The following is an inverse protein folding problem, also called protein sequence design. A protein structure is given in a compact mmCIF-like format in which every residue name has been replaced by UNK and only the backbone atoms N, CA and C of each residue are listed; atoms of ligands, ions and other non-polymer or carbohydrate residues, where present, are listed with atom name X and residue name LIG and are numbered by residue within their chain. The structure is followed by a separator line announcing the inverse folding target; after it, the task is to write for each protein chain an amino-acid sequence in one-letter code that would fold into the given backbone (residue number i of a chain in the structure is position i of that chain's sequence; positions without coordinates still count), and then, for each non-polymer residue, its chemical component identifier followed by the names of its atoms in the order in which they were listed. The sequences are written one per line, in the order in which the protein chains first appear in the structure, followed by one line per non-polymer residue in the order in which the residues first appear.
data_IF_234733938060
#
_entry.id   IF_234733938060
#
_cell.length_a   1.000
_cell.length_b   1.000
_cell.length_c   1.000
_cell.angle_alpha   90.00
_cell.angle_beta   90.00
_cell.angle_gamma   90.00
#
_symmetry.space_group_name_H-M   'P 1'
#
loop_
_entity.id
_entity.type
_entity.pdbx_description
1 polymer ?
#
# COMPACT_ATOMS: atom_id res chain seq x y z
N UNK A 1 6.00 -4.17 45.51
CA UNK A 1 5.57 -3.05 44.22
C UNK A 1 6.73 -2.66 43.62
N UNK A 2 8.28 -2.42 43.90
CA UNK A 2 9.09 -2.15 43.08
C UNK A 2 9.10 -3.15 42.07
N UNK A 3 9.07 -4.36 42.05
CA UNK A 3 9.16 -5.74 41.11
C UNK A 3 8.34 -5.49 39.72
N UNK A 4 7.07 -5.12 40.24
CA UNK A 4 6.21 -4.71 39.09
C UNK A 4 6.25 -3.54 38.51
N UNK A 5 6.73 -2.76 38.90
CA UNK A 5 7.14 -1.58 38.52
C UNK A 5 7.89 -1.93 37.43
N UNK A 6 9.56 -2.89 37.53
CA UNK A 6 10.36 -3.12 36.55
C UNK A 6 9.56 -3.70 35.53
N UNK A 7 9.20 -4.94 35.82
CA UNK A 7 8.45 -5.11 34.83
C UNK A 7 7.51 -4.63 33.90
N UNK A 8 6.77 -3.66 34.34
CA UNK A 8 6.28 -2.41 33.29
C UNK A 8 7.18 -2.03 32.28
N UNK A 9 8.01 -1.45 33.41
CA UNK A 9 8.63 -0.37 32.36
C UNK A 9 10.10 -1.70 31.30
N UNK A 10 9.95 -2.81 31.79
CA UNK A 10 11.10 -3.53 30.52
C UNK A 10 10.02 -3.89 29.28
N UNK A 11 8.47 -4.50 29.56
CA UNK A 11 7.42 -4.84 28.50
C UNK A 11 7.31 -3.60 27.96
N UNK A 12 7.39 -2.16 28.20
CA UNK A 12 7.11 -0.93 27.94
C UNK A 12 8.17 -0.51 27.35
N UNK A 13 9.84 -0.78 27.51
CA UNK A 13 10.94 -1.16 26.78
C UNK A 13 11.47 -1.72 25.70
N UNK A 14 10.68 -3.01 25.67
CA UNK A 14 10.64 -3.87 24.55
C UNK A 14 9.67 -3.16 23.60
N UNK A 15 8.64 -3.35 24.12
CA UNK A 15 7.21 -2.49 22.60
C UNK A 15 8.14 -1.65 21.92
N UNK A 16 8.76 -0.67 22.68
CA UNK A 16 9.75 0.71 22.14
C UNK A 16 10.77 0.08 21.78
N UNK A 17 11.83 -0.86 21.71
CA UNK A 17 12.86 -1.32 20.80
C UNK A 17 12.18 -2.41 19.40
N UNK A 18 10.64 -2.50 20.04
CA UNK A 18 9.91 -3.43 18.49
C UNK A 18 9.49 -2.48 17.47
N UNK A 19 9.15 -1.28 17.91
CA UNK A 19 8.72 -0.14 17.20
C UNK A 19 9.77 0.19 16.17
N UNK A 20 11.09 -0.37 15.19
CA UNK A 20 11.80 0.36 14.64
C UNK A 20 10.85 0.10 13.41
N UNK A 21 9.67 0.94 13.42
CA UNK A 21 9.48 1.67 11.64
C UNK A 21 10.33 2.41 10.97
N UNK A 22 10.45 1.96 10.04
CA UNK A 22 11.35 3.18 9.11
C UNK A 22 13.16 2.56 9.62
N UNK A 23 13.33 1.81 9.49
CA UNK A 23 15.28 1.94 9.01
C UNK A 23 15.18 0.51 8.25
N UNK A 24 15.85 0.52 7.01
CA UNK A 24 15.75 -0.14 6.30
C UNK A 24 17.63 -0.81 6.35
N UNK A 25 17.71 -2.09 7.21
CA UNK A 25 19.18 -2.42 7.00
C UNK A 25 19.32 -3.16 5.78
N UNK A 26 19.79 -2.68 4.69
CA UNK A 26 20.19 -3.06 3.57
C UNK A 26 20.53 -2.40 2.09
N UNK A 27 20.14 -0.81 2.33
CA UNK A 27 20.87 0.13 1.53
C UNK A 27 22.55 0.75 1.75
N UNK A 28 23.41 -0.93 1.41
CA UNK A 28 24.36 -0.23 1.59
C UNK A 28 24.68 -0.42 -0.35
N UNK A 29 25.39 0.72 -0.80
CA UNK A 29 25.61 1.02 -1.77
C UNK A 29 26.08 0.20 -2.68
N UNK A 30 25.12 -0.37 -3.57
CA UNK A 30 25.84 -1.40 -4.38
C UNK A 30 26.83 -1.05 -5.53
N UNK A 31 28.40 -0.66 -5.20
CA UNK A 31 29.30 -0.79 -6.33
C UNK A 31 29.52 -1.29 -7.22
N UNK A 32 28.65 -0.63 -8.19
CA UNK A 32 28.46 -0.85 -9.04
C UNK A 32 30.06 -0.99 -10.21
N UNK A 33 30.57 -1.97 -10.91
CA UNK A 33 32.13 -1.84 -10.93
C UNK A 33 32.18 -1.69 -12.69
N UNK A 34 31.87 -0.38 -12.81
CA UNK A 34 31.82 -0.21 -14.19
C UNK A 34 33.16 -0.02 -15.24
N UNK A 35 33.47 -0.70 -15.57
CA UNK A 35 34.85 -0.71 -16.37
C UNK A 35 35.11 0.94 -17.10
N UNK A 36 36.54 1.37 -16.98
CA UNK A 36 36.62 3.10 -17.45
C UNK A 36 36.83 3.07 -18.75
N UNK A 37 36.51 2.58 -19.83
CA UNK A 37 36.68 2.38 -21.01
C UNK A 37 35.62 1.88 -22.02
N UNK A 38 34.47 3.43 -21.80
CA UNK A 38 33.79 3.59 -23.16
C UNK A 38 33.38 5.18 -23.12
N UNK A 39 34.87 5.82 -23.94
CA UNK A 39 35.27 7.14 -24.40
C UNK A 39 35.33 6.35 -26.08
N UNK A 40 34.05 6.52 -26.24
CA UNK A 40 33.76 7.10 -27.88
C UNK A 40 32.30 7.55 -27.99
N UNK A 41 32.21 9.47 -27.71
CA UNK A 41 31.77 10.09 -27.80
C UNK A 41 32.22 10.93 -29.27
N UNK A 42 32.19 10.83 -30.73
CA UNK A 42 31.73 11.51 -31.51
C UNK A 42 31.29 12.99 -31.33
N UNK A 43 32.21 14.08 -32.53
CA UNK A 43 30.87 15.11 -32.51
C UNK A 43 29.77 15.34 -32.74
N UNK A 44 28.96 14.28 -33.59
CA UNK A 44 27.36 13.47 -33.79
C UNK A 44 27.12 13.49 -32.50
N UNK A 45 27.53 12.69 -32.00
CA UNK A 45 27.08 12.09 -30.28
C UNK A 45 26.75 13.44 -29.65
N UNK A 46 26.94 14.35 -29.64
CA UNK A 46 26.33 15.81 -28.71
C UNK A 46 24.97 16.26 -29.84
N UNK A 47 24.76 16.27 -31.02
CA UNK A 47 23.79 16.57 -31.57
C UNK A 47 22.64 15.61 -31.05
N UNK A 48 22.44 14.75 -30.68
CA UNK A 48 21.88 13.80 -30.18
C UNK A 48 21.17 13.90 -28.66
N UNK A 49 20.21 14.22 -28.47
CA UNK A 49 19.26 14.52 -26.88
C UNK A 49 18.31 13.30 -27.12
N UNK A 50 18.28 12.42 -25.73
CA UNK A 50 16.87 11.86 -24.99
C UNK A 50 15.66 12.79 -24.86
N UNK A 51 14.66 12.34 -25.64
CA UNK A 51 14.13 13.72 -24.96
C UNK A 51 13.17 13.31 -23.95
N UNK A 52 12.28 11.77 -24.01
CA UNK A 52 12.06 11.65 -22.88
C UNK A 52 12.33 9.67 -22.96
N UNK A 53 12.12 9.69 -21.63
CA UNK A 53 12.34 8.15 -21.34
C UNK A 53 10.85 7.50 -20.23
N UNK A 54 9.83 6.88 -21.57
CA UNK A 54 8.58 6.23 -20.36
C UNK A 54 9.56 4.93 -20.18
N UNK A 55 9.53 4.40 -18.76
CA UNK A 55 9.52 3.39 -17.77
C UNK A 55 8.74 2.85 -17.74
N UNK A 56 8.31 1.49 -18.05
CA UNK A 56 6.53 0.67 -17.44
C UNK A 56 7.11 -0.10 -17.00
N UNK A 57 6.83 -0.41 -15.35
CA UNK A 57 7.52 -1.48 -14.45
C UNK A 57 6.34 -2.78 -14.55
N UNK A 58 6.00 -3.43 -14.41
CA UNK A 58 4.27 -4.61 -14.29
C UNK A 58 5.36 -5.23 -13.39
N UNK A 59 4.98 -5.32 -12.06
CA UNK A 59 4.77 -6.19 -11.11
C UNK A 59 4.14 -7.11 -10.85
N UNK A 60 2.86 -7.06 -11.99
CA UNK A 60 1.98 -8.37 -11.85
C UNK A 60 1.81 -9.50 -13.37
N UNK A 61 2.40 -9.20 -14.09
CA UNK A 61 2.41 -9.86 -15.47
C UNK A 61 3.54 -10.99 -15.27
N UNK A 62 4.18 -11.18 -14.26
CA UNK A 62 5.48 -12.36 -13.93
C UNK A 62 5.82 -12.31 -12.66
N UNK A 63 4.46 -12.05 -11.60
CA UNK A 63 4.18 -12.53 -10.86
C UNK A 63 4.78 -13.37 -10.30
N UNK A 64 4.02 -14.82 -10.68
CA UNK A 64 4.26 -15.93 -10.40
C UNK A 64 5.84 -16.84 -10.86
N UNK A 65 6.88 -16.23 -11.53
CA UNK A 65 7.69 -16.55 -12.37
C UNK A 65 8.76 -15.60 -10.90
N UNK A 66 8.21 -14.64 -10.06
CA UNK A 66 8.97 -13.62 -9.05
C UNK A 66 10.03 -12.96 -9.74
N UNK A 67 9.59 -12.40 -11.14
CA UNK A 67 10.20 -10.90 -11.97
C UNK A 67 9.17 -10.03 -12.17
N UNK A 68 10.12 -9.25 -12.11
CA UNK A 68 9.43 -7.57 -12.85
C UNK A 68 9.66 -8.08 -14.91
N UNK A 69 8.29 -7.37 -14.96
CA UNK A 69 8.51 -7.41 -16.43
C UNK A 69 9.06 -5.52 -16.57
N UNK A 70 9.62 -5.12 -17.35
CA UNK A 70 9.97 -3.62 -17.49
C UNK A 70 10.01 -3.58 -19.02
N UNK A 71 9.48 -2.51 -19.51
CA UNK A 71 9.40 -1.79 -20.68
C UNK A 71 9.72 -0.63 -20.93
N UNK A 72 10.94 -0.21 -21.75
CA UNK A 72 11.33 1.32 -21.57
C UNK A 72 10.98 1.74 -22.97
N UNK A 73 10.48 2.94 -23.46
CA UNK A 73 9.98 3.77 -24.64
C UNK A 73 11.20 5.08 -24.57
N UNK A 74 12.04 4.94 -25.45
CA UNK A 74 13.29 5.95 -25.15
C UNK A 74 12.64 6.60 -26.62
N UNK A 75 13.12 7.99 -26.70
CA UNK A 75 12.35 8.71 -27.85
C UNK A 75 13.60 9.67 -27.89
N UNK A 76 14.45 10.05 -28.92
CA UNK A 76 15.99 10.39 -29.41
C UNK A 76 15.79 11.03 -30.48
N UNK A 77 16.10 12.41 -30.28
CA UNK A 77 15.89 13.62 -30.95
C UNK A 77 17.49 14.39 -31.60
N UNK A 78 17.68 14.15 -32.59
CA UNK A 78 18.41 15.40 -33.59
C UNK A 78 18.72 16.33 -33.52
N UNK A 79 19.37 17.41 -33.19
CA UNK A 79 19.16 18.61 -32.38
C UNK A 79 20.44 19.08 -33.44
N UNK A 80 21.02 18.50 -34.21
CA UNK A 80 21.96 19.17 -35.21
C UNK A 80 21.30 19.32 -36.69
N UNK A 81 22.22 19.67 -37.36
CA UNK A 81 22.09 19.63 -39.36
C UNK A 81 22.26 18.84 -39.54
N UNK A 82 22.93 17.49 -39.10
CA UNK A 82 23.34 16.77 -40.01
C UNK A 82 22.78 15.08 -39.53
N UNK A 83 22.69 14.00 -40.33
CA UNK A 83 21.89 13.00 -40.21
C UNK A 83 23.28 12.38 -39.09
N UNK A 84 22.52 11.48 -38.24
CA UNK A 84 23.01 10.65 -37.51
C UNK A 84 22.99 9.48 -37.17
N UNK A 85 24.08 9.07 -37.81
CA UNK A 85 24.25 7.73 -37.62
C UNK A 85 25.44 6.87 -36.59
N UNK A 86 24.84 6.32 -35.70
CA UNK A 86 26.50 5.91 -34.67
C UNK A 86 25.53 5.26 -33.61
N UNK A 87 26.22 4.86 -32.55
CA UNK A 87 25.67 3.93 -31.68
C UNK A 87 24.60 4.49 -30.79
N UNK A 88 23.78 3.96 -30.57
CA UNK A 88 22.77 4.56 -29.13
C UNK A 88 22.81 3.79 -27.73
N UNK A 89 23.08 4.27 -26.82
CA UNK A 89 22.92 3.15 -25.29
C UNK A 89 21.95 3.69 -24.48
N UNK A 90 21.56 2.71 -23.48
CA UNK A 90 20.71 2.58 -22.08
C UNK A 90 21.59 1.65 -21.39
N UNK A 91 20.91 2.28 -20.54
CA UNK A 91 21.87 1.27 -19.36
C UNK A 91 20.97 0.80 -18.89
N UNK A 92 20.75 -0.82 -17.85
CA UNK A 92 19.71 -1.70 -17.58
C UNK A 92 20.07 -2.23 -16.49
N UNK A 93 19.43 -2.49 -15.37
CA UNK A 93 19.63 -3.10 -14.11
C UNK A 93 20.28 -4.52 -13.69
N UNK A 94 21.03 -4.71 -12.81
CA UNK A 94 21.85 -5.90 -12.86
C UNK A 94 21.05 -7.27 -13.02
N UNK A 95 21.58 -8.01 -13.42
CA UNK A 95 20.58 -9.06 -13.09
C UNK A 95 19.43 -9.34 -14.09
N UNK A 96 19.32 -8.47 -15.06
CA UNK A 96 18.50 -8.17 -16.34
C UNK A 96 18.50 -9.29 -16.81
N UNK A 97 17.31 -10.14 -17.56
CA UNK A 97 17.56 -11.33 -18.52
C UNK A 97 16.48 -11.18 -19.62
N UNK A 98 16.75 -11.72 -20.52
CA UNK A 98 15.26 -11.69 -21.61
C UNK A 98 15.00 -10.12 -22.74
N UNK A 99 16.14 -9.69 -22.49
CA UNK A 99 16.91 -8.35 -23.74
C UNK A 99 15.82 -8.27 -24.68
N UNK A 100 14.96 -7.41 -25.06
CA UNK A 100 14.67 -7.36 -26.28
C UNK A 100 14.60 -5.91 -26.66
N UNK A 101 15.23 -5.07 -27.69
CA UNK A 101 15.04 -3.97 -28.73
C UNK A 101 14.35 -4.24 -29.86
N UNK A 102 13.72 -2.64 -29.97
CA UNK A 102 13.18 -2.65 -31.23
C UNK A 102 13.11 -1.48 -31.79
N UNK A 103 12.56 -1.02 -33.00
CA UNK A 103 12.36 0.13 -33.44
C UNK A 103 11.10 0.43 -33.79
N UNK A 104 9.98 1.52 -33.49
CA UNK A 104 8.87 1.72 -33.95
C UNK A 104 8.78 3.22 -34.73
N UNK A 105 8.11 2.95 -35.44
CA UNK A 105 7.75 4.48 -36.28
C UNK A 105 6.58 4.53 -35.63
N UNK A 106 6.38 6.42 -35.42
CA UNK A 106 4.55 7.00 -34.83
C UNK A 106 4.12 6.44 -35.54
N UNK A 107 4.02 6.19 -37.12
CA UNK A 107 2.51 6.45 -37.53
C UNK A 107 2.55 5.26 -38.35
N UNK A 108 2.60 3.99 -37.38
CA UNK A 108 1.83 3.04 -37.40
C UNK A 108 1.60 1.82 -36.22
N UNK A 109 0.52 1.52 -35.70
CA UNK A 109 0.45 0.61 -35.02
C UNK A 109 1.44 -0.77 -35.33
N UNK A 110 2.18 -0.59 -35.62
CA UNK A 110 3.04 -1.61 -36.34
C UNK A 110 3.72 -2.33 -34.78
N UNK A 111 4.30 -3.40 -34.99
CA UNK A 111 5.10 -4.16 -33.89
C UNK A 111 6.38 -3.95 -34.12
N UNK A 112 7.56 -3.32 -32.94
CA UNK A 112 8.59 -2.93 -33.32
C UNK A 112 9.56 -3.84 -34.05
N UNK A 113 10.35 -3.27 -35.11
CA UNK A 113 10.91 -3.74 -35.51
C UNK A 113 12.38 -4.26 -34.71
N UNK A 114 12.60 -5.94 -34.41
CA UNK A 114 13.69 -6.32 -33.88
C UNK A 114 15.12 -5.48 -34.78
N UNK A 115 16.21 -5.06 -33.26
CA UNK A 115 17.16 -4.31 -33.40
C UNK A 115 18.46 -5.23 -33.20
N UNK A 116 19.27 -5.57 -33.88
CA UNK A 116 20.58 -6.24 -33.27
C UNK A 116 21.55 -5.11 -32.46
N UNK A 117 21.37 -5.85 -30.50
CA UNK A 117 22.40 -4.94 -29.89
C UNK A 117 22.87 -5.58 -29.35
N UNK A 118 24.11 -5.19 -28.60
CA UNK A 118 25.28 -5.90 -27.70
C UNK A 118 25.22 -5.21 -26.30
N UNK A 119 25.26 -6.12 -25.54
CA UNK A 119 25.42 -5.93 -23.67
C UNK A 119 26.91 -5.74 -23.67
N UNK A 120 27.53 -4.50 -22.46
CA UNK A 120 28.62 -4.64 -22.11
C UNK A 120 28.13 -4.20 -20.55
N UNK A 121 28.22 -4.96 -19.67
CA UNK A 121 28.02 -4.81 -17.94
C UNK A 121 26.52 -4.47 -17.89
N UNK A 122 26.07 -3.33 -17.37
CA UNK A 122 24.57 -2.91 -17.97
C UNK A 122 24.73 -2.02 -18.70
N UNK A 123 25.08 -1.88 -19.89
CA UNK A 123 24.86 -1.13 -20.75
C UNK A 123 24.44 -1.79 -22.63
N UNK A 124 23.16 -1.20 -22.63
CA UNK A 124 22.81 -2.19 -24.00
C UNK A 124 23.16 -0.65 -25.01
N UNK A 125 23.76 -1.47 -26.01
CA UNK A 125 24.37 -0.95 -27.34
C UNK A 125 23.79 -0.80 -28.36
N UNK A 126 23.20 0.04 -29.80
CA UNK A 126 22.68 -0.95 -30.64
C UNK A 126 22.94 0.35 -32.01
N UNK A 127 23.11 0.11 -33.32
CA UNK A 127 23.13 1.01 -34.17
C UNK A 127 21.74 1.86 -34.84
N UNK A 128 22.03 3.27 -33.96
CA UNK A 128 20.95 4.31 -34.74
C UNK A 128 20.87 5.09 -35.61
N UNK A 129 19.85 5.36 -36.38
CA UNK A 129 19.77 6.49 -37.39
C UNK A 129 18.67 7.05 -37.17
N UNK A 130 18.93 8.20 -36.87
CA UNK A 130 18.39 9.53 -36.81
C UNK A 130 18.06 10.94 -37.57
N UNK A 131 17.26 10.83 -38.24
CA UNK A 131 17.72 12.41 -39.70
C UNK A 131 17.14 13.62 -38.60
N UNK A 132 17.97 14.59 -39.37
CA UNK A 132 18.02 15.88 -38.97
C UNK A 132 16.83 16.27 -39.47
N UNK A 133 15.86 16.86 -38.42
CA UNK A 133 14.50 17.73 -38.78
C UNK A 133 13.20 16.61 -38.93
N UNK A 134 13.08 15.27 -38.90
CA UNK A 134 12.31 14.72 -38.99
C UNK A 134 11.58 13.98 -37.48
N UNK A 135 10.80 13.38 -37.56
CA UNK A 135 9.97 12.96 -36.85
C UNK A 135 10.68 11.87 -35.92
N UNK A 136 10.98 12.27 -34.28
CA UNK A 136 11.70 11.35 -33.21
C UNK A 136 11.32 10.05 -33.50
N UNK A 137 12.36 8.95 -33.64
CA UNK A 137 12.21 7.75 -33.97
C UNK A 137 12.12 6.93 -32.40
N UNK A 138 10.72 6.27 -32.06
CA UNK A 138 10.60 5.34 -30.96
C UNK A 138 12.03 4.17 -31.09
N UNK A 139 12.26 4.37 -30.11
CA UNK A 139 12.98 2.70 -29.51
C UNK A 139 12.85 2.34 -28.13
N UNK A 140 11.97 0.59 -28.67
CA UNK A 140 11.65 -0.23 -27.19
C UNK A 140 12.41 -1.01 -26.52
N UNK A 141 12.93 -1.10 -25.40
CA UNK A 141 13.43 -2.20 -24.64
C UNK A 141 12.91 -2.75 -23.61
N UNK A 142 12.66 -3.80 -23.80
CA UNK A 142 12.10 -4.71 -22.94
C UNK A 142 12.85 -6.16 -22.63
N UNK A 143 12.90 -5.52 -21.09
CA UNK A 143 13.51 -6.90 -20.01
C UNK A 143 12.57 -7.54 -18.94
N UNK A 144 13.90 -8.39 -18.51
CA UNK A 144 13.26 -9.11 -16.92
C UNK A 144 13.82 -9.03 -16.26
N UNK A 145 13.51 -8.88 -14.63
CA UNK A 145 14.58 -8.46 -13.39
C UNK A 145 14.08 -9.52 -12.85
N UNK A 146 14.95 -10.09 -12.56
CA UNK A 146 14.76 -11.41 -11.22
C UNK A 146 14.68 -10.69 -9.85
N UNK A 147 13.56 -11.01 -9.44
CA UNK A 147 13.56 -10.49 -7.98
C UNK A 147 14.75 -11.55 -6.40
N UNK A 148 15.82 -11.10 -6.46
CA UNK A 148 16.26 -11.61 -5.31
C UNK A 148 15.74 -11.57 -4.42
N UNK A 149 15.33 -12.95 -3.74
CA UNK A 149 14.76 -13.01 -1.96
C UNK A 149 13.66 -11.78 -1.76
N UNK A 150 12.82 -12.14 -2.98
CA UNK A 150 11.47 -11.52 -2.50
C UNK A 150 11.27 -10.17 -2.70
N UNK A 151 12.02 -9.44 -2.81
CA UNK A 151 12.03 -7.60 -2.21
C UNK A 151 11.95 -6.82 -3.73
N UNK A 152 11.32 -6.85 -4.05
CA UNK A 152 10.42 -5.89 -5.63
C UNK A 152 11.61 -4.82 -5.75
N UNK A 153 12.66 -4.81 -6.00
CA UNK A 153 13.53 -3.58 -6.52
C UNK A 153 13.74 -3.25 -8.02
N UNK A 154 13.35 -2.04 -8.21
CA UNK A 154 13.99 -1.60 -9.52
C UNK A 154 14.68 -0.27 -9.56
N UNK A 155 15.86 -0.67 -10.07
CA UNK A 155 16.76 1.14 -10.53
C UNK A 155 17.06 1.21 -11.96
N UNK A 156 17.28 2.77 -11.79
CA UNK A 156 17.28 2.99 -13.52
C UNK A 156 18.10 4.04 -13.17
N UNK A 157 19.67 4.42 -13.70
CA UNK A 157 20.34 5.12 -14.28
C UNK A 157 20.40 5.90 -15.38
N UNK A 158 20.10 7.15 -15.19
CA UNK A 158 20.22 7.98 -16.67
C UNK A 158 21.21 8.68 -17.25
N UNK A 159 22.31 8.78 -16.22
CA UNK A 159 23.68 9.63 -16.57
C UNK A 159 25.07 9.03 -16.70
N UNK A 160 24.40 7.26 -17.12
CA UNK A 160 26.50 6.58 -17.11
C UNK A 160 26.00 5.44 -17.91
N UNK A 161 26.88 5.07 -18.76
CA UNK A 161 27.33 6.51 -20.16
C UNK A 161 27.23 6.05 -21.21
N UNK A 162 25.02 7.02 -20.94
CA UNK A 162 24.34 6.60 -22.34
C UNK A 162 24.68 8.01 -22.68
N UNK A 163 24.81 7.94 -24.62
CA UNK A 163 25.05 8.90 -25.34
C UNK A 163 25.00 10.71 -24.68
N UNK A 164 23.83 10.39 -24.32
CA UNK A 164 22.78 11.95 -24.61
C UNK A 164 23.15 12.38 -22.75
N UNK A 165 23.01 13.21 -22.70
CA UNK A 165 22.85 13.85 -21.28
C UNK A 165 20.80 13.21 -20.89
N UNK A 166 21.19 13.83 -19.31
CA UNK A 166 19.70 13.13 -18.65
C UNK A 166 18.86 13.19 -19.60
N UNK A 167 17.26 12.41 -19.37
CA UNK A 167 16.26 12.63 -20.49
C UNK A 167 15.54 14.05 -19.77
N UNK A 168 15.02 15.05 -21.03
CA UNK A 168 14.49 16.00 -20.52
C UNK A 168 13.41 15.84 -20.14
N UNK A 169 12.72 14.57 -20.50
CA UNK A 169 11.16 14.27 -19.59
C UNK A 169 11.68 12.60 -19.07
N UNK A 170 11.37 12.37 -18.34
CA UNK A 170 10.87 10.83 -17.36
C UNK A 170 9.60 10.64 -17.12
N UNK A 171 9.18 9.44 -17.62
CA UNK A 171 7.71 9.23 -17.10
C UNK A 171 8.25 7.72 -16.45
N UNK A 172 7.28 7.68 -15.03
CA UNK A 172 7.43 5.98 -14.78
C UNK A 172 6.12 5.45 -14.69
N UNK A 173 5.33 4.35 -15.47
CA UNK A 173 4.09 3.68 -15.36
C UNK A 173 4.65 2.53 -14.35
N UNK A 174 3.55 2.31 -13.10
CA UNK A 174 3.91 1.21 -12.30
C UNK A 174 2.73 0.24 -12.14
N UNK A 175 2.66 -0.36 -12.54
CA UNK A 175 1.38 -1.52 -12.12
C UNK A 175 1.57 -2.56 -11.24
N UNK A 176 0.53 -1.97 -10.18
CA UNK A 176 0.75 -3.17 -8.71
C UNK A 176 -0.40 -3.62 -8.28
N UNK A 177 -0.29 -4.45 -7.70
CA UNK A 177 -1.38 -5.01 -6.82
C UNK A 177 -2.32 -4.49 -5.90
N UNK A 178 -3.54 -4.28 -6.08
CA UNK A 178 -3.97 -3.01 -4.75
C UNK A 178 -3.83 -3.35 -3.39
N UNK A 179 -2.99 -4.37 -3.03
CA UNK A 179 -2.36 -4.52 -1.61
C UNK A 179 -1.26 -4.13 -1.50
N UNK A 180 -0.22 -3.72 -2.96
CA UNK A 180 1.46 -3.54 -2.88
C UNK A 180 1.46 -1.99 -3.22
N UNK A 181 2.01 -1.40 -2.65
CA UNK A 181 3.10 0.18 -2.82
C UNK A 181 3.90 0.38 -3.13
N UNK A 182 4.50 1.42 -4.07
CA UNK A 182 5.84 1.39 -4.36
C UNK A 182 6.24 2.74 -3.17
N UNK A 183 7.31 3.34 -3.11
CA UNK A 183 8.41 4.09 -2.72
C UNK A 183 9.19 4.27 -4.05
N UNK A 184 9.78 5.31 -4.70
CA UNK A 184 10.07 5.91 -5.49
C UNK A 184 11.20 7.01 -4.80
N UNK A 185 12.40 6.92 -5.21
CA UNK A 185 13.61 7.55 -4.10
C UNK A 185 14.89 7.75 -5.34
N UNK A 186 15.73 8.50 -5.10
CA UNK A 186 16.84 9.18 -5.88
C UNK A 186 18.19 8.28 -5.48
N UNK A 187 19.19 8.73 -5.89
CA UNK A 187 20.54 8.14 -5.81
C UNK A 187 21.50 7.82 -4.68
N UNK A 188 20.57 9.15 -3.68
CA UNK A 188 20.54 9.34 -2.13
C UNK A 188 20.13 9.18 -1.22
N UNK A 189 18.87 8.31 -1.88
CA UNK A 189 17.25 7.76 -1.13
C UNK A 189 16.27 8.18 -0.72
N UNK A 190 16.63 10.06 -0.92
CA UNK A 190 15.17 10.67 -1.06
C UNK A 190 14.23 10.58 -1.54
N UNK A 191 13.12 10.22 -1.03
CA UNK A 191 11.73 10.35 -2.09
C UNK A 191 11.83 11.39 -2.85
N UNK A 192 11.21 10.77 -3.92
CA UNK A 192 11.27 11.84 -5.45
C UNK A 192 10.01 11.99 -6.00
N UNK A 193 9.31 13.89 -5.67
CA UNK A 193 8.12 14.36 -5.68
C UNK A 193 7.93 14.11 -7.55
N UNK A 194 7.01 13.76 -8.25
CA UNK A 194 5.96 14.06 -10.01
C UNK A 194 6.40 15.62 -9.48
N UNK A 195 6.48 16.26 -10.87
CA UNK A 195 6.17 17.41 -11.24
C UNK A 195 5.11 17.60 -11.42
N UNK A 196 4.28 16.98 -11.42
CA UNK A 196 2.42 17.09 -11.01
C UNK A 196 1.91 15.86 -9.90
N UNK A 197 0.67 16.00 -10.05
CA UNK A 197 -0.06 14.70 -9.39
C UNK A 197 0.18 13.27 -9.86
N UNK A 198 0.35 12.41 -8.98
CA UNK A 198 0.38 10.89 -10.20
C UNK A 198 -0.89 11.06 -10.61
N UNK A 199 -0.92 9.76 -11.77
CA UNK A 199 -2.46 9.79 -12.72
C UNK A 199 -2.76 8.52 -12.49
N UNK A 200 -3.51 8.10 -11.69
CA UNK A 200 -3.74 6.61 -11.94
C UNK A 200 -4.88 6.30 -12.86
N UNK A 201 -4.29 5.26 -13.40
CA UNK A 201 -4.84 4.51 -14.75
C UNK A 201 -5.25 3.52 -14.44
N UNK A 202 -6.32 2.81 -13.60
CA UNK A 202 -6.75 1.21 -13.16
C UNK A 202 -5.93 0.78 -12.05
N UNK A 203 -4.99 -0.48 -12.64
CA UNK A 203 -3.90 -1.21 -11.46
C UNK A 203 -2.46 -0.15 -11.65
N UNK A 204 -2.29 0.65 -12.45
CA UNK A 204 -1.32 1.35 -13.00
C UNK A 204 -0.94 2.63 -11.96
N UNK A 205 0.04 3.27 -12.09
CA UNK A 205 0.18 4.76 -11.46
C UNK A 205 1.01 5.19 -12.22
N UNK A 206 1.19 6.69 -13.11
CA UNK A 206 1.53 7.13 -13.84
C UNK A 206 2.42 8.49 -13.11
N UNK A 207 3.83 8.65 -13.03
CA UNK A 207 4.63 9.96 -12.44
C UNK A 207 4.90 10.22 -13.66
N UNK A 208 5.04 11.46 -13.67
CA UNK A 208 5.96 12.49 -14.43
C UNK A 208 6.70 13.29 -14.17
N UNK A 209 7.87 13.69 -14.36
CA UNK A 209 9.03 14.25 -14.58
C UNK A 209 9.36 15.29 -15.10
N UNK A 210 9.08 16.41 -15.41
CA UNK A 210 9.67 17.12 -16.43
C UNK A 210 10.94 17.84 -15.91
N UNK A 211 12.02 18.11 -16.57
CA UNK A 211 12.99 18.46 -16.27
C UNK A 211 13.92 17.88 -14.97
N UNK A 212 13.63 16.44 -14.72
CA UNK A 212 14.43 15.52 -13.84
C UNK A 212 15.32 16.27 -12.70
N UNK A 213 15.80 16.25 -11.57
CA UNK A 213 17.07 16.74 -10.91
C UNK A 213 17.91 15.66 -10.33
N UNK A 214 17.55 14.70 -10.35
CA UNK A 214 17.84 13.34 -9.94
C UNK A 214 18.76 12.97 -11.54
N UNK A 215 19.31 11.48 -11.03
CA UNK A 215 20.63 10.83 -11.91
C UNK A 215 20.12 9.80 -12.08
N UNK A 216 19.45 8.97 -10.74
CA UNK A 216 18.82 8.10 -10.58
C UNK A 216 17.35 7.57 -9.91
N UNK A 217 16.40 6.46 -10.77
CA UNK A 217 14.89 6.55 -9.89
C UNK A 217 15.43 5.14 -9.29
N UNK A 218 15.31 4.86 -7.75
CA UNK A 218 14.71 3.27 -7.41
C UNK A 218 13.78 2.99 -7.10
N UNK A 219 13.32 2.30 -7.42
CA UNK A 219 11.82 1.83 -6.77
C UNK A 219 11.79 0.68 -5.97
N UNK A 220 10.96 0.94 -4.88
CA UNK A 220 11.17 0.06 -3.78
C UNK A 220 9.39 -0.63 -3.60
N UNK A 221 9.21 -1.64 -4.33
CA UNK A 221 7.68 -2.37 -4.37
C UNK A 221 7.33 -2.99 -3.09
N UNK A 222 6.82 -2.76 -1.99
CA UNK A 222 6.57 -3.74 -0.59
C UNK A 222 4.63 -3.84 -0.87
N UNK A 223 4.50 -4.97 -0.09
CA UNK A 223 3.09 -5.19 0.22
C UNK A 223 2.60 -4.95 1.14
N UNK A 224 1.61 -4.18 1.43
CA UNK A 224 1.00 -4.11 2.55
C UNK A 224 1.09 -4.60 3.24
N UNK A 225 1.67 -5.18 4.51
CA UNK A 225 1.95 -6.15 5.57
C UNK A 225 0.39 -5.68 6.38
N UNK A 226 -0.77 -6.65 6.23
CA UNK A 226 -2.02 -6.68 7.18
C UNK A 226 -1.76 -6.02 7.88
N UNK A 227 -2.64 -4.62 8.18
CA UNK A 227 -2.60 -3.81 9.33
C UNK A 227 -2.26 -4.81 10.57
N UNK A 228 -1.83 -4.45 11.84
CA UNK A 228 -2.14 -5.56 13.19
C UNK A 228 -3.27 -5.41 13.62
N UNK A 229 -4.63 -5.05 13.20
CA UNK A 229 -5.69 -5.18 13.65
C UNK A 229 -6.40 -6.58 13.69
N UNK A 230 -5.72 -7.61 13.11
CA UNK A 230 -5.72 -8.87 13.81
C UNK A 230 -4.65 -8.90 15.42
N UNK A 231 -4.06 -8.34 15.50
CA UNK A 231 -3.12 -8.89 16.81
C UNK A 231 -3.61 -8.24 17.57
N UNK A 232 -4.47 -7.01 17.56
CA UNK A 232 -5.43 -6.11 18.90
C UNK A 232 -5.92 -7.08 19.32
N UNK A 233 -6.93 -7.94 19.05
CA UNK A 233 -7.95 -8.98 18.67
C UNK A 233 -7.25 -9.73 19.87
N UNK A 234 -6.26 -10.72 19.79
CA UNK A 234 -5.47 -11.58 20.29
C UNK A 234 -4.56 -11.47 21.24
N UNK A 235 -4.11 -9.93 21.60
CA UNK A 235 -3.75 -9.31 22.78
C UNK A 235 -4.56 -8.77 23.96
N UNK A 236 -5.65 -8.59 23.65
CA UNK A 236 -6.90 -8.19 24.06
C UNK A 236 -7.70 -9.74 25.09
N UNK A 237 -7.69 -10.76 24.02
CA UNK A 237 -8.04 -11.92 24.21
C UNK A 237 -6.89 -12.96 25.38
N UNK A 238 -5.90 -12.25 24.94
CA UNK A 238 -4.09 -12.81 26.33
C UNK A 238 -4.44 -12.37 27.38
N UNK A 239 -4.90 -11.07 27.40
CA UNK A 239 -4.69 -10.47 28.91
C UNK A 239 -6.23 -10.50 29.42
N UNK A 240 -7.39 -10.73 28.96
CA UNK A 240 -8.33 -11.25 29.44
C UNK A 240 -8.22 -12.47 30.59
N UNK A 241 -7.46 -13.13 29.52
CA UNK A 241 -7.26 -14.76 30.10
C UNK A 241 -5.45 -14.70 31.12
N UNK A 242 -5.30 -13.81 30.84
CA UNK A 242 -3.81 -13.63 32.54
C UNK A 242 -4.51 -13.11 33.67
N UNK A 243 -5.59 -11.88 33.37
CA UNK A 243 -6.41 -11.32 34.60
C UNK A 243 -7.46 -12.52 35.06
N UNK A 244 -7.68 -13.79 34.36
CA UNK A 244 -8.94 -14.48 34.37
C UNK A 244 -8.13 -15.92 35.75
N UNK A 245 -6.46 -16.05 34.94
CA UNK A 245 -5.68 -16.88 35.57
C UNK A 245 -4.66 -15.91 36.61
N UNK A 246 -4.86 -14.47 36.74
CA UNK A 246 -4.36 -14.01 37.98
C UNK A 246 -5.17 -13.42 39.06
N UNK A 247 -6.29 -13.70 38.71
CA UNK A 247 -7.25 -13.11 40.05
C UNK A 247 -7.60 -14.22 41.25
N UNK A 248 -7.45 -15.16 40.86
CA UNK A 248 -7.48 -16.34 42.28
C UNK A 248 -6.35 -15.91 43.21
N UNK A 249 -4.79 -15.26 42.42
CA UNK A 249 -3.78 -15.22 42.95
C UNK A 249 -3.70 -13.93 43.78
N UNK A 250 -4.23 -12.35 42.60
CA UNK A 250 -4.11 -11.21 43.44
C UNK A 250 -5.75 -11.43 44.98
N UNK A 251 -6.26 -12.09 44.45
CA UNK A 251 -7.64 -12.39 45.61
C UNK A 251 -7.52 -13.20 46.84
N UNK A 252 -6.52 -13.64 46.86
CA UNK A 252 -5.19 -13.99 48.20
C UNK A 252 -4.62 -13.25 48.87
N UNK A 253 -3.81 -12.41 48.19
CA UNK A 253 -3.35 -11.51 48.60
C UNK A 253 -3.82 -10.22 49.23
N UNK A 254 -4.71 -9.94 48.93
CA UNK A 254 -5.58 -8.52 48.51
C UNK A 254 -6.89 -8.06 49.49
N UNK A 255 -6.67 -7.73 50.70
CA UNK A 255 -7.86 -7.45 51.57
C UNK A 255 -9.12 -6.23 50.92
N UNK A 256 -8.77 -5.22 50.16
CA UNK A 256 -9.12 -4.67 49.50
C UNK A 256 -10.12 -5.15 48.68
N UNK A 257 -9.74 -5.69 47.58
CA UNK A 257 -10.70 -6.47 46.22
C UNK A 257 -11.88 -7.93 47.48
N UNK A 258 -11.52 -8.13 48.56
CA UNK A 258 -12.44 -9.09 49.06
C UNK A 258 -13.88 -7.96 49.28
N UNK A 259 -13.31 -6.90 49.89
CA UNK A 259 -14.37 -5.83 50.96
C UNK A 259 -14.98 -5.16 49.63
N UNK A 260 -13.99 -5.04 48.03
CA UNK A 260 -15.21 -4.20 47.14
C UNK A 260 -15.96 -5.88 46.80
N UNK A 261 -15.41 -6.40 46.68
CA UNK A 261 -16.56 -7.92 46.64
C UNK A 261 -17.96 -7.83 46.88
N UNK A 262 -17.59 -7.68 48.24
CA UNK A 262 -18.70 -8.17 49.34
C UNK A 262 -19.49 -6.76 49.20
N UNK A 263 -18.92 -5.40 49.18
CA UNK A 263 -19.75 -4.38 49.02
C UNK A 263 -21.05 -4.25 47.60
N UNK A 264 -20.33 -5.16 46.66
CA UNK A 264 -21.00 -5.53 45.42
C UNK A 264 -22.00 -6.39 45.52
N UNK A 265 -21.74 -7.41 46.34
CA UNK A 265 -22.92 -8.68 46.63
C UNK A 265 -23.62 -7.98 47.38
N UNK A 266 -23.41 -7.23 48.84
CA UNK A 266 -24.47 -6.46 49.59
C UNK A 266 -25.05 -5.57 48.81
N UNK A 267 -25.03 -4.66 47.56
CA UNK A 267 -25.20 -4.05 46.86
C UNK A 267 -26.69 -4.91 45.98
N UNK A 268 -26.50 -6.11 45.67
CA UNK A 268 -26.68 -6.47 44.45
C UNK A 268 -28.61 -7.36 45.56
N UNK A 269 -27.87 -7.58 46.71
CA UNK A 269 -28.84 -8.11 47.70
C UNK A 269 -29.96 -7.23 48.16
N UNK A 270 -29.43 -5.93 48.17
CA UNK A 270 -30.28 -5.10 48.84
C UNK A 270 -31.78 -4.96 48.18
N UNK A 271 -32.23 -5.89 46.89
CA UNK A 271 -33.40 -5.58 46.39
C UNK A 271 -34.15 -6.98 46.05
N UNK A 272 -34.64 -7.48 46.73
CA UNK A 272 -34.94 -9.08 47.21
C UNK A 272 -36.25 -9.05 48.61
N UNK A 273 -36.28 -7.88 48.96
CA UNK A 273 -36.92 -7.64 50.05
C UNK A 273 -37.92 -6.67 49.73
N UNK A 274 -39.00 -7.16 48.75
CA UNK A 274 -40.54 -7.00 48.92
C UNK A 274 -41.43 -7.65 47.75
N UNK A 275 -42.19 -8.18 48.20
CA UNK A 275 -42.75 -9.02 47.42
C UNK A 275 -42.61 -10.81 47.15
N UNK A 276 -43.16 -11.78 48.51
CA UNK A 276 -44.23 -12.55 48.89
C UNK A 276 -45.38 -12.16 47.77
N UNK A 277 -46.16 -12.94 47.20
CA UNK A 277 -46.78 -13.96 46.86
C UNK A 277 -47.55 -14.11 45.84
N UNK A 278 -47.77 -15.80 45.68
CA UNK A 278 -48.79 -16.28 44.25
C UNK A 278 -47.68 -17.50 43.38
N UNK A 279 -47.36 -18.79 43.63
CA UNK A 279 -48.02 -19.72 42.90
C UNK A 279 -48.24 -19.74 41.75
N UNK A 280 -47.19 -20.63 40.93
CA UNK A 280 -47.21 -22.05 40.64
C UNK A 280 -47.90 -22.51 39.43
N UNK A 281 -46.98 -22.57 38.68
CA UNK A 281 -46.86 -24.65 38.06
C UNK A 281 -46.45 -24.59 36.73
N UNK A 282 -45.65 -25.24 36.72
CA UNK A 282 -45.86 -26.53 35.31
C UNK A 282 -44.70 -26.38 34.05
N UNK A 283 -44.12 -27.88 33.82
CA UNK A 283 -43.60 -28.10 32.67
C UNK A 283 -42.48 -27.66 31.91
N UNK A 284 -41.20 -28.43 31.89
CA UNK A 284 -40.07 -29.18 31.21
C UNK A 284 -40.72 -29.72 30.29
N UNK A 285 -40.22 -29.40 29.13
CA UNK A 285 -39.95 -30.71 27.60
C UNK A 285 -39.71 -29.89 26.51
N UNK A 286 -38.29 -30.60 26.06
CA UNK A 286 -38.11 -31.45 24.70
C UNK A 286 -38.31 -30.65 23.52
N UNK A 287 -37.79 -29.96 22.22
CA UNK A 287 -36.29 -30.88 21.31
C UNK A 287 -36.92 -31.50 20.46
N UNK A 288 -36.33 -31.12 19.28
CA UNK A 288 -36.72 -31.96 17.73
C UNK A 288 -37.11 -30.83 16.92
N UNK A 289 -36.39 -30.60 15.89
CA UNK A 289 -36.29 -31.62 14.93
C UNK A 289 -35.56 -30.50 13.58
N UNK A 290 -34.65 -30.58 13.11
CA UNK A 290 -33.86 -31.07 11.75
C UNK A 290 -34.16 -29.27 10.93
N UNK A 291 -32.76 -28.41 10.74
CA UNK A 291 -32.35 -28.13 9.47
C UNK A 291 -32.73 -28.17 8.42
N UNK A 292 -32.54 -28.16 7.35
CA UNK A 292 -31.46 -27.49 6.49
C UNK A 292 -31.53 -26.13 5.77
N UNK A 293 -30.37 -25.23 6.14
CA UNK A 293 -29.88 -23.88 5.42
C UNK A 293 -30.94 -23.68 3.75
N UNK A 294 -29.63 -22.32 3.41
CA UNK A 294 -28.70 -21.14 3.29
C UNK A 294 -29.46 -19.83 3.44
N UNK A 295 -29.15 -18.91 4.19
CA UNK A 295 -28.34 -17.86 4.12
C UNK A 295 -29.11 -16.46 3.90
N UNK A 296 -29.26 -15.76 4.66
CA UNK A 296 -28.83 -14.26 4.59
C UNK A 296 -28.45 -14.04 6.03
N UNK A 297 -27.31 -13.78 6.40
CA UNK A 297 -26.85 -13.36 7.56
C UNK A 297 -26.51 -11.50 7.43
N UNK A 298 -27.74 -11.12 7.57
CA UNK A 298 -28.15 -9.82 7.83
C UNK A 298 -27.73 -10.38 9.96
N UNK A 299 -26.91 -9.09 10.15
CA UNK A 299 -27.08 -9.76 11.69
C UNK A 299 -28.58 -8.81 12.41
N UNK A 300 -29.82 -9.31 12.46
CA UNK A 300 -30.75 -8.97 13.35
C UNK A 300 -30.37 -9.09 14.66
N UNK A 301 -29.48 -8.62 15.66
CA UNK A 301 -29.78 -8.80 16.95
C UNK A 301 -29.80 -7.30 17.74
N UNK A 302 -29.68 -6.04 16.88
CA UNK A 302 -29.85 -5.07 17.86
C UNK A 302 -30.85 -4.44 18.66
N UNK A 303 -32.09 -4.52 18.29
CA UNK A 303 -33.25 -3.82 18.63
C UNK A 303 -34.38 -4.33 19.24
N UNK A 304 -34.35 -5.97 19.46
CA UNK A 304 -34.96 -6.49 20.43
C UNK A 304 -35.25 -6.48 21.87
N UNK A 305 -36.17 -5.70 21.98
CA UNK A 305 -36.27 -5.74 23.77
C UNK A 305 -36.59 -4.18 23.60
N UNK A 306 -36.22 -3.17 22.98
CA UNK A 306 -36.32 -1.75 23.31
C UNK A 306 -37.40 -1.39 23.11
N UNK A 307 -37.69 -0.20 24.02
CA UNK A 307 -38.57 0.39 24.09
C UNK A 307 -39.07 1.64 23.25
N UNK A 308 -40.34 2.27 23.62
CA UNK A 308 -40.41 3.18 22.49
C UNK A 308 -39.52 4.48 22.55
N UNK A 309 -39.50 4.42 24.06
CA UNK A 309 -38.46 5.50 24.88
C UNK A 309 -36.99 5.64 24.32
N UNK A 310 -36.41 4.20 24.36
CA UNK A 310 -35.24 3.98 23.79
C UNK A 310 -34.70 4.13 22.42
N UNK A 311 -35.96 3.90 21.17
CA UNK A 311 -36.06 3.95 20.06
C UNK A 311 -35.83 5.35 19.43
N UNK A 312 -36.55 5.89 20.34
CA UNK A 312 -36.27 7.93 19.99
C UNK A 312 -34.81 8.53 20.35
N UNK A 313 -34.73 7.91 21.62
CA UNK A 313 -33.04 8.36 22.45
C UNK A 313 -32.36 7.91 21.23
N UNK A 314 -32.63 6.52 20.58
CA UNK A 314 -31.19 6.12 19.58
C UNK A 314 -31.95 6.71 18.37
N UNK A 315 -32.61 7.27 17.60
CA UNK A 315 -32.59 7.78 17.09
C UNK A 315 -32.26 9.49 16.80
N UNK A 316 -32.32 9.88 18.03
CA UNK A 316 -32.21 11.64 18.18
C UNK A 316 -30.51 11.48 18.36
N UNK A 317 -29.61 10.45 18.93
CA UNK A 317 -28.26 10.19 18.81
C UNK A 317 -28.13 9.92 17.64
N UNK A 318 -28.17 8.78 16.51
CA UNK A 318 -27.78 8.51 15.42
C UNK A 318 -28.21 9.79 14.20
N UNK A 319 -29.19 10.81 14.72
CA UNK A 319 -29.38 12.17 14.13
C UNK A 319 -27.88 12.77 14.31
N UNK A 320 -27.47 13.07 15.74
CA UNK A 320 -26.56 13.99 16.16
C UNK A 320 -25.13 13.38 15.85
N UNK A 321 -25.14 12.08 15.60
CA UNK A 321 -23.80 11.99 14.64
C UNK A 321 -23.64 12.04 13.14
N UNK A 322 -24.63 11.95 12.48
CA UNK A 322 -24.85 12.38 11.08
C UNK A 322 -24.55 13.89 11.18
N UNK A 323 -25.28 14.76 11.78
CA UNK A 323 -24.93 16.16 12.03
C UNK A 323 -23.39 16.21 12.30
N UNK A 324 -23.10 15.13 13.40
CA UNK A 324 -21.24 15.65 13.08
C UNK A 324 -20.19 15.40 11.85
N UNK A 325 -20.95 13.85 11.44
CA UNK A 325 -20.34 13.79 10.17
C UNK A 325 -20.12 14.77 9.37
N UNK A 326 -21.43 15.70 8.98
CA UNK A 326 -21.20 16.39 7.90
C UNK A 326 -20.37 17.66 8.20
N UNK A 327 -20.12 17.98 9.72
CA UNK A 327 -19.54 18.78 9.50
C UNK A 327 -17.65 18.76 9.64
N UNK A 328 -17.53 17.12 9.86
CA UNK A 328 -15.92 16.99 9.88
C UNK A 328 -15.75 16.96 8.51
N UNK A 329 -17.13 16.40 7.33
CA UNK A 329 -16.37 16.77 5.81
C UNK A 329 -16.47 17.91 5.17
N UNK A 330 -17.40 19.07 5.64
CA UNK A 330 -17.51 19.98 5.44
C UNK A 330 -16.43 20.82 5.78
N UNK A 331 -15.69 20.02 7.13
CA UNK A 331 -14.22 20.93 7.11
C UNK A 331 -12.86 20.44 6.83
N UNK A 332 -13.32 19.43 5.89
CA UNK A 332 -11.86 18.91 4.87
C UNK A 332 -11.38 18.08 5.84
N UNK A 333 -11.84 17.34 6.77
CA UNK A 333 -11.09 16.38 8.14
C UNK A 333 -11.52 14.78 7.91
N UNK A 334 -12.52 14.38 6.36
CA UNK A 334 -12.60 13.16 5.95
C UNK A 334 -12.98 13.51 4.44
N UNK A 335 -12.39 12.07 3.92
CA UNK A 335 -12.73 11.37 2.89
C UNK A 335 -14.13 11.73 1.85
N UNK A 336 -14.24 11.71 0.81
CA UNK A 336 -15.74 11.81 0.20
C UNK A 336 -15.97 9.97 0.56
N UNK A 337 -14.87 8.93 0.22
CA UNK A 337 -15.61 7.55 0.39
C UNK A 337 -15.75 7.57 1.40
N UNK A 338 -14.92 7.41 2.73
CA UNK A 338 -15.46 7.30 3.81
C UNK A 338 -16.99 7.88 4.47
N UNK A 339 -17.09 9.50 3.95
CA UNK A 339 -18.17 10.59 4.50
C UNK A 339 -19.55 9.07 4.05
N UNK A 340 -19.57 9.01 2.31
CA UNK A 340 -20.95 8.59 1.65
C UNK A 340 -20.97 6.90 2.33
N UNK A 341 -19.87 5.90 2.82
CA UNK A 341 -20.40 4.94 3.33
C UNK A 341 -20.86 5.15 4.96
N UNK A 342 -20.08 6.12 5.48
CA UNK A 342 -20.86 6.39 7.36
C UNK A 342 -22.06 6.87 7.01
N UNK A 343 -21.99 7.77 6.31
CA UNK A 343 -23.56 8.23 5.93
C UNK A 343 -24.67 7.66 5.53
N UNK A 344 -24.21 6.13 4.43
CA UNK A 344 -25.27 5.69 4.23
C UNK A 344 -25.70 4.67 5.25
N UNK A 345 -24.70 4.24 6.41
CA UNK A 345 -25.12 3.14 7.66
C UNK A 345 -26.23 4.14 8.17
N UNK A 346 -25.73 5.63 8.84
CA UNK A 346 -26.13 6.45 9.62
C UNK A 346 -27.73 6.56 9.35
N UNK A 347 -28.01 6.22 7.93
CA UNK A 347 -29.49 6.62 7.34
C UNK A 347 -30.13 5.43 7.72
N UNK A 348 -29.12 4.38 7.07
CA UNK A 348 -29.72 2.53 7.24
C UNK A 348 -30.31 2.47 8.68
N UNK A 349 -29.39 2.87 9.62
CA UNK A 349 -29.82 2.63 11.06
C UNK A 349 -31.07 3.83 11.29
N UNK A 350 -30.97 4.67 11.06
CA UNK A 350 -32.53 6.23 11.26
C UNK A 350 -34.04 5.12 10.82
N UNK A 351 -33.36 4.72 9.50
CA UNK A 351 -34.61 4.06 8.76
C UNK A 351 -35.05 2.71 9.48
N UNK A 352 -34.08 1.94 9.71
CA UNK A 352 -34.48 0.80 10.72
C UNK A 352 -35.00 1.24 12.03
N UNK A 353 -35.02 2.29 12.94
CA UNK A 353 -35.26 3.03 13.81
C UNK A 353 -36.63 2.99 13.68
N UNK A 354 -36.85 3.98 12.29
CA UNK A 354 -38.36 5.09 12.25
C UNK A 354 -39.51 3.59 12.00
N UNK A 355 -38.89 2.83 11.30
CA UNK A 355 -40.10 1.19 10.72
C UNK A 355 -40.69 0.63 11.94
N UNK A 356 -39.76 0.60 13.13
CA UNK A 356 -40.14 0.32 14.45
C UNK A 356 -40.66 1.29 14.74
N UNK A 357 -40.53 2.40 15.33
CA UNK A 357 -41.67 3.24 15.29
C UNK A 357 -42.83 3.67 15.48
N UNK A 358 -43.40 3.32 13.73
CA UNK A 358 -44.13 2.79 13.55
C UNK A 358 -44.63 1.41 13.88
#
# INVERSE_FOLDING_TARGET
MKRIKQYLISIFLIVLLINTAYGFPGMTANNSTAQQDLVNSTESDQDITLVQNLIEVDALQLRSQNELYVRETLIFKNTGTMNFDGSLRTWVPDGTEGIKIGKSEMMQGANPEPIVWKQNGNIITWQGEINASALPPLYTVEYLLPEPNGTKQYSKIFLYPTLTKKPSSIMLKITLDKEESAAIMDENGNSISASGSPRVEGNSILYDWETPEFNEINLAISSSTAAPSGIAGYVILGLIVILVFSYPVIRKKNKKIRAFEEKIRNSLKRKETAEETAEESREELVEETTTPEPVEAEEETGFEGNTKEELEVMKDETLSKLSELNKEYESGNMLDEEYEELKKSYQGRIDKIKRRLE
#
